data_IF_240162492451
#
_entry.id   IF_240162492451
#
_cell.length_a   1.000
_cell.length_b   1.000
_cell.length_c   1.000
_cell.angle_alpha   90.00
_cell.angle_beta   90.00
_cell.angle_gamma   90.00
#
_symmetry.space_group_name_H-M   'P 1'
#
loop_
_entity.id
_entity.type
_entity.pdbx_description
1 polymer ?
#
# COMPACT_ATOMS: atom_id res chain seq x y z
N UNK A 1 -10.88 -15.46 4.30
CA UNK A 1 -9.93 -15.91 5.74
C UNK A 1 -8.87 -16.20 5.71
N UNK A 2 -7.83 -15.65 4.76
CA UNK A 2 -6.64 -15.88 4.80
C UNK A 2 -5.77 -16.19 6.42
N UNK A 3 -5.56 -17.69 6.72
CA UNK A 3 -4.97 -17.53 7.98
C UNK A 3 -3.20 -16.43 8.27
N UNK A 4 -3.18 -16.45 9.07
CA UNK A 4 -2.18 -15.36 9.94
C UNK A 4 -0.63 -16.43 10.02
N UNK A 5 -0.65 -17.72 9.83
CA UNK A 5 -0.22 -18.68 9.98
C UNK A 5 0.57 -18.87 8.82
N UNK A 6 0.18 -18.61 7.68
CA UNK A 6 0.45 -18.70 6.68
C UNK A 6 1.81 -17.57 6.26
N UNK A 7 2.12 -16.57 6.87
CA UNK A 7 2.59 -15.25 6.59
C UNK A 7 4.29 -15.68 6.68
N UNK A 8 4.64 -16.59 7.46
CA UNK A 8 6.18 -16.59 7.61
C UNK A 8 6.57 -17.47 6.16
N UNK A 9 5.77 -18.58 5.98
CA UNK A 9 5.88 -18.90 4.45
C UNK A 9 5.96 -18.76 3.28
N UNK A 10 4.89 -17.61 3.55
CA UNK A 10 4.73 -16.46 2.35
C UNK A 10 5.85 -15.28 1.92
N UNK A 11 6.18 -15.11 2.84
CA UNK A 11 7.54 -13.99 3.52
C UNK A 11 8.95 -15.00 3.05
N UNK A 12 8.79 -16.30 3.65
CA UNK A 12 10.32 -16.73 2.88
C UNK A 12 9.96 -16.85 1.24
N UNK A 13 9.38 -17.47 0.58
CA UNK A 13 8.79 -17.72 -0.86
C UNK A 13 9.11 -16.60 -1.81
N UNK A 14 8.75 -15.16 -1.08
CA UNK A 14 8.50 -13.93 -1.89
C UNK A 14 9.77 -13.13 -1.32
N UNK A 15 10.48 -13.64 -0.71
CA UNK A 15 12.01 -13.30 -0.24
C UNK A 15 12.85 -13.64 -1.10
N UNK A 16 12.98 -15.22 -1.16
CA UNK A 16 13.77 -15.77 -2.24
C UNK A 16 13.66 -15.46 -3.94
N UNK A 17 12.21 -15.66 -3.76
CA UNK A 17 11.68 -14.80 -5.44
C UNK A 17 12.32 -13.04 -5.48
N UNK A 18 12.46 -12.71 -5.19
CA UNK A 18 13.07 -10.79 -5.15
C UNK A 18 13.79 -10.88 -4.97
N UNK A 19 15.00 -11.65 -3.85
CA UNK A 19 15.90 -11.63 -3.93
C UNK A 19 16.94 -12.26 -4.95
N UNK A 20 16.56 -12.92 -5.92
CA UNK A 20 17.29 -13.74 -6.83
C UNK A 20 16.86 -12.63 -8.60
N UNK A 21 15.64 -11.90 -8.09
CA UNK A 21 15.25 -11.42 -9.41
C UNK A 21 15.92 -9.84 -9.13
N UNK A 22 16.11 -9.47 -7.90
CA UNK A 22 17.50 -8.00 -7.97
C UNK A 22 18.70 -8.52 -7.79
N UNK A 23 19.04 -9.96 -7.60
CA UNK A 23 20.70 -9.97 -7.45
C UNK A 23 20.85 -9.44 -5.75
N UNK A 24 20.42 -9.33 -4.96
CA UNK A 24 20.58 -9.18 -3.24
C UNK A 24 20.85 -10.56 -2.69
N UNK A 25 21.54 -10.24 -1.75
CA UNK A 25 21.62 -11.80 -1.33
C UNK A 25 21.30 -11.35 0.47
N UNK A 26 19.85 -11.33 0.33
CA UNK A 26 19.00 -11.01 1.88
C UNK A 26 19.27 -12.16 2.17
N UNK A 27 19.59 -12.91 3.41
CA UNK A 27 19.57 -13.72 4.08
C UNK A 27 18.25 -14.02 5.23
N UNK A 28 18.07 -12.68 6.21
CA UNK A 28 17.48 -12.46 6.82
C UNK A 28 16.18 -11.39 6.81
N UNK A 29 15.65 -11.52 7.81
CA UNK A 29 14.37 -10.62 8.48
C UNK A 29 14.28 -10.24 10.07
N UNK A 30 14.57 -9.04 10.57
CA UNK A 30 15.07 -8.66 11.64
C UNK A 30 13.04 -9.25 12.63
N UNK A 31 13.43 -9.55 13.64
CA UNK A 31 12.02 -10.34 14.40
C UNK A 31 11.31 -9.54 14.37
N UNK A 32 11.76 -7.80 14.57
CA UNK A 32 10.41 -6.70 14.49
C UNK A 32 9.88 -6.72 13.28
N UNK A 33 10.44 -7.13 11.98
CA UNK A 33 10.03 -6.83 10.49
C UNK A 33 9.06 -7.82 11.02
N UNK A 34 9.00 -9.38 11.17
CA UNK A 34 8.67 -10.61 11.44
C UNK A 34 7.42 -10.35 12.40
N UNK A 35 7.78 -9.74 13.10
CA UNK A 35 6.18 -9.44 14.12
C UNK A 35 5.24 -8.52 13.95
N UNK A 36 5.65 -7.33 12.96
CA UNK A 36 5.08 -6.46 12.53
C UNK A 36 4.43 -7.00 11.32
N UNK A 37 4.94 -8.08 10.31
CA UNK A 37 4.28 -8.61 9.33
C UNK A 37 2.96 -9.33 10.23
N UNK A 38 3.31 -9.77 11.56
CA UNK A 38 2.01 -10.98 11.69
C UNK A 38 0.74 -10.06 12.28
N UNK A 39 1.41 -8.95 13.07
CA UNK A 39 -0.08 -7.93 13.72
C UNK A 39 -0.65 -7.34 12.29
N UNK A 40 -0.12 -6.95 11.39
CA UNK A 40 -0.58 -5.96 10.24
C UNK A 40 -1.96 -7.11 9.45
N UNK A 41 -3.00 -6.62 9.79
CA UNK A 41 -4.23 -7.17 9.43
C UNK A 41 -4.61 -7.80 8.07
N UNK A 42 -3.33 -7.26 6.62
CA UNK A 42 -3.86 -7.01 5.52
C UNK A 42 -5.21 -7.46 5.16
N UNK A 43 -5.61 -5.99 4.86
CA UNK A 43 -6.72 -5.63 4.40
C UNK A 43 -7.10 -6.13 2.67
N UNK A 44 -5.61 -6.42 2.20
CA UNK A 44 -5.50 -6.17 0.70
C UNK A 44 -4.97 -7.94 0.24
N UNK A 45 -5.30 -8.64 1.21
CA UNK A 45 -4.71 -10.31 1.33
C UNK A 45 -3.46 -10.20 0.64
N UNK A 46 -3.13 -11.92 0.49
CA UNK A 46 -1.42 -12.31 0.02
C UNK A 46 -0.89 -10.90 -1.47
N UNK A 47 -1.36 -10.37 -2.16
CA UNK A 47 -0.96 -9.46 -2.82
C UNK A 47 -0.24 -8.28 -1.90
N UNK A 48 -0.84 -7.58 -0.78
CA UNK A 48 -0.19 -6.44 0.13
C UNK A 48 0.85 -6.65 0.47
N UNK A 49 0.80 -7.85 0.71
CA UNK A 49 1.94 -8.81 1.85
C UNK A 49 3.12 -9.00 0.72
N UNK A 50 3.05 -9.58 -0.57
CA UNK A 50 4.07 -9.79 -1.74
C UNK A 50 4.31 -7.99 -2.08
N UNK A 51 3.91 -7.47 -2.28
CA UNK A 51 4.02 -5.96 -2.30
C UNK A 51 4.86 -5.24 -1.68
N UNK A 52 4.79 -5.55 -0.50
CA UNK A 52 5.11 -4.55 1.00
C UNK A 52 6.96 -5.61 0.79
N UNK A 53 6.29 -6.90 0.79
CA UNK A 53 7.84 -7.68 0.51
C UNK A 53 8.62 -7.17 -0.42
N UNK A 54 8.54 -7.45 -1.97
CA UNK A 54 8.92 -6.63 -2.72
C UNK A 54 9.82 -5.28 -2.92
N UNK A 55 8.88 -4.30 -2.49
CA UNK A 55 9.42 -3.04 -2.01
C UNK A 55 10.33 -3.01 -1.23
N UNK A 56 10.74 -3.55 0.02
CA UNK A 56 11.34 -3.67 1.39
C UNK A 56 13.27 -4.45 0.40
N UNK A 57 12.64 -5.22 0.16
CA UNK A 57 13.26 -6.06 -0.92
C UNK A 57 13.93 -4.98 -1.71
N UNK A 58 13.83 -4.03 -2.41
CA UNK A 58 14.23 -3.39 -3.57
C UNK A 58 14.84 -2.15 -2.53
N UNK A 59 14.28 -1.68 -1.54
CA UNK A 59 15.01 -0.35 -0.65
C UNK A 59 15.50 -0.51 0.86
N UNK A 60 15.57 -2.16 0.78
CA UNK A 60 16.89 -2.30 1.44
C UNK A 60 18.25 -2.26 1.08
N UNK A 61 19.02 -1.37 1.96
CA UNK A 61 20.52 -0.84 1.29
C UNK A 61 21.82 -2.31 2.52
N UNK A 62 21.20 -3.30 3.17
CA UNK A 62 21.69 -4.26 4.38
C UNK A 62 20.98 -5.40 3.93
N UNK A 63 21.81 -7.02 3.85
CA UNK A 63 21.29 -7.97 3.80
C UNK A 63 20.27 -8.72 4.76
N UNK A 64 19.86 -7.86 5.44
CA UNK A 64 18.70 -7.80 6.65
C UNK A 64 17.23 -6.48 6.30
N UNK A 65 16.36 -7.71 6.02
CA UNK A 65 15.09 -7.14 6.06
C UNK A 65 14.85 -6.51 7.40
N UNK A 66 14.60 -4.98 7.83
CA UNK A 66 14.03 -4.38 8.72
C UNK A 66 12.58 -4.18 8.82
N UNK A 67 12.08 -3.74 10.10
CA UNK A 67 10.85 -3.20 10.09
C UNK A 67 10.05 -2.03 9.76
N UNK A 68 11.38 -0.90 9.81
CA UNK A 68 11.73 0.32 8.70
C UNK A 68 11.22 -0.18 7.36
N UNK A 69 12.04 -0.73 6.54
CA UNK A 69 12.05 -1.13 5.14
C UNK A 69 10.29 -1.48 4.94
N UNK A 70 10.04 -1.98 5.78
CA UNK A 70 8.18 -1.72 5.35
C UNK A 70 7.68 -0.93 5.88
N UNK A 71 7.53 -0.19 4.98
CA UNK A 71 5.85 1.22 5.00
C UNK A 71 4.58 0.77 4.92
N UNK A 72 4.80 -0.01 5.79
CA UNK A 72 3.18 -0.04 6.71
C UNK A 72 2.75 0.95 6.88
N UNK A 73 1.30 1.95 6.20
CA UNK A 73 0.80 2.54 6.36
C UNK A 73 -0.07 2.46 8.47
N UNK A 74 0.67 2.98 9.23
CA UNK A 74 0.36 3.23 10.24
C UNK A 74 -1.06 3.57 10.23
N UNK A 75 -2.14 2.43 10.07
CA UNK A 75 -3.27 3.16 10.05
C UNK A 75 -3.91 4.51 10.12
N UNK A 76 -4.22 5.20 9.11
CA UNK A 76 -5.08 6.28 9.35
C UNK A 76 -4.58 6.84 7.83
N UNK A 77 -5.88 6.38 6.67
CA UNK A 77 -6.35 7.26 5.62
C UNK A 77 -4.67 7.83 4.56
N UNK A 78 -4.02 6.77 4.40
CA UNK A 78 -2.81 7.32 3.25
C UNK A 78 -2.75 5.18 2.45
N UNK A 79 -4.19 5.33 1.77
CA UNK A 79 -3.71 4.48 0.24
C UNK A 79 -2.83 5.05 -0.32
N UNK A 80 -1.51 4.57 -0.34
CA UNK A 80 -0.89 4.79 -1.42
C UNK A 80 -1.14 3.93 -2.63
N UNK A 81 -1.85 4.78 -3.45
CA UNK A 81 -2.60 3.50 -4.85
C UNK A 81 -1.06 3.47 -5.84
N UNK A 82 -0.83 2.17 -5.49
CA UNK A 82 0.37 1.53 -6.28
C UNK A 82 -0.42 0.92 -7.52
N UNK A 83 -1.64 1.54 -7.56
CA UNK A 83 -2.54 0.59 -8.98
C UNK A 83 -2.00 1.61 -10.19
N UNK A 84 -1.58 0.97 -11.05
CA UNK A 84 -1.04 1.56 -12.49
C UNK A 84 -2.92 1.64 -13.12
N UNK A 85 -3.77 1.30 -12.56
CA UNK A 85 -4.79 1.68 -13.18
C UNK A 85 -5.40 3.15 -12.89
N UNK A 86 -5.73 3.58 -13.99
CA UNK A 86 -6.09 5.31 -13.84
C UNK A 86 -7.69 5.40 -13.00
N UNK A 87 -8.19 4.98 -13.17
CA UNK A 87 -9.65 4.66 -12.45
C UNK A 87 -9.41 4.76 -11.07
N UNK A 88 -8.56 3.69 -10.56
CA UNK A 88 -8.70 3.35 -9.24
C UNK A 88 -7.36 4.83 -8.79
N UNK A 89 -6.33 5.30 -8.99
CA UNK A 89 -6.11 6.31 -8.94
C UNK A 89 -7.12 7.66 -9.13
N UNK A 90 -7.70 7.73 -10.12
CA UNK A 90 -8.43 8.88 -9.79
C UNK A 90 -9.67 8.69 -8.89
N UNK A 91 -10.36 7.49 -8.27
CA UNK A 91 -10.99 7.09 -7.66
C UNK A 91 -10.26 8.08 -5.71
N UNK A 92 -9.01 6.70 -5.51
CA UNK A 92 -8.62 7.40 -4.48
C UNK A 92 -8.27 8.73 -4.17
N UNK A 93 -7.83 9.58 -5.40
CA UNK A 93 -7.38 11.31 -5.20
C UNK A 93 -8.49 12.07 -4.68
N UNK A 94 -10.25 11.21 -5.67
CA UNK A 94 -11.39 11.96 -4.90
C UNK A 94 -11.86 11.62 -3.69
N UNK A 95 -11.45 10.49 -3.81
CA UNK A 95 -12.15 10.19 -2.04
C UNK A 95 -11.17 11.20 -1.03
N UNK A 96 -9.82 10.80 -1.11
CA UNK A 96 -8.76 11.90 -0.63
C UNK A 96 -9.28 13.46 -0.22
N UNK A 97 -9.38 13.51 -1.71
CA UNK A 97 -9.76 15.41 -1.55
C UNK A 97 -10.88 15.86 -1.09
N UNK A 98 -12.58 14.77 -0.97
CA UNK A 98 -13.37 15.09 -0.41
C UNK A 98 -13.45 15.11 1.17
N UNK A 99 -12.73 14.03 1.71
CA UNK A 99 -11.74 14.02 3.04
C UNK A 99 -11.06 15.02 3.73
N UNK A 100 -10.09 15.39 3.04
CA UNK A 100 -9.50 16.08 3.47
C UNK A 100 -10.11 17.91 3.97
N UNK A 101 -11.15 17.89 2.93
CA UNK A 101 -11.75 18.97 2.77
C UNK A 101 -13.46 18.73 3.42
N UNK A 102 -13.44 18.05 4.58
CA UNK A 102 -14.30 17.71 5.03
C UNK A 102 -15.73 17.33 4.20
N UNK A 103 -16.17 17.09 3.08
CA UNK A 103 -17.33 17.36 2.68
C UNK A 103 -17.13 18.50 1.66
N UNK A 104 -16.27 19.26 1.72
CA UNK A 104 -16.62 20.67 0.73
C UNK A 104 -15.98 20.31 -0.26
N UNK A 105 -17.05 20.25 -1.37
CA UNK A 105 -16.54 19.92 -2.89
C UNK A 105 -15.79 21.15 -3.52
N UNK A 106 -16.19 22.31 -3.12
CA UNK A 106 -15.74 23.20 -3.91
C UNK A 106 -13.88 23.30 -3.89
N UNK A 107 -13.61 23.50 -2.51
CA UNK A 107 -12.38 23.23 -2.17
C UNK A 107 -11.63 22.20 -2.79
N UNK A 108 -12.72 21.15 -2.39
CA UNK A 108 -12.10 19.75 -3.01
C UNK A 108 -11.61 19.64 -4.63
N UNK A 109 -12.54 20.12 -5.38
CA UNK A 109 -12.36 20.22 -6.63
C UNK A 109 -11.57 20.97 -7.26
N UNK A 110 -11.47 22.38 -6.62
CA UNK A 110 -10.18 22.91 -6.53
C UNK A 110 -8.48 22.37 -6.25
N UNK A 111 -8.70 22.03 -5.14
CA UNK A 111 -7.38 21.05 -4.92
C UNK A 111 -7.05 19.97 -6.33
N UNK A 112 -7.76 19.80 -6.63
CA UNK A 112 -7.92 18.75 -7.59
C UNK A 112 -7.54 19.33 -8.99
N UNK A 113 -7.70 20.38 -9.22
CA UNK A 113 -7.71 21.41 -10.35
C UNK A 113 -9.10 21.06 -11.35
N UNK A 114 -10.03 20.75 -10.91
CA UNK A 114 -11.13 20.33 -11.53
C UNK A 114 -12.07 21.34 -11.08
N UNK A 115 -13.27 21.50 -12.15
CA UNK A 115 -14.56 22.65 -11.73
C UNK A 115 -15.23 20.96 -10.59
N UNK A 116 -16.38 21.89 -10.06
CA UNK A 116 -17.49 21.57 -9.11
C UNK A 116 -18.35 20.08 -9.86
N UNK A 117 -18.35 20.62 -11.18
CA UNK A 117 -19.29 20.08 -12.00
C UNK A 117 -18.28 18.60 -12.37
N UNK A 118 -17.06 18.86 -12.50
CA UNK A 118 -16.69 17.69 -13.27
C UNK A 118 -15.84 16.39 -11.55
N UNK A 119 -15.92 17.22 -10.56
CA UNK A 119 -16.01 16.28 -9.59
C UNK A 119 -17.13 16.07 -8.98
N UNK A 120 -18.37 16.33 -9.13
CA UNK A 120 -19.78 15.90 -9.09
C UNK A 120 -19.72 14.81 -9.64
N UNK A 121 -19.27 14.51 -11.20
CA UNK A 121 -19.63 13.60 -12.20
C UNK A 121 -18.57 12.19 -12.03
N UNK A 122 -17.41 12.56 -11.10
CA UNK A 122 -16.98 11.78 -10.64
C UNK A 122 -17.48 11.07 -9.36
N UNK A 123 -17.47 11.55 -8.26
CA UNK A 123 -18.48 11.15 -7.62
C UNK A 123 -19.42 10.34 -7.49
N UNK A 124 -20.27 10.55 -8.50
CA UNK A 124 -21.24 9.46 -9.23
C UNK A 124 -20.82 8.26 -10.22
N UNK A 125 -19.84 8.79 -10.99
CA UNK A 125 -19.15 7.16 -11.51
C UNK A 125 -18.47 6.08 -10.11
N UNK A 126 -17.91 6.34 -9.40
CA UNK A 126 -17.21 6.20 -8.39
C UNK A 126 -18.19 5.69 -7.04
N UNK A 127 -19.47 6.28 -7.11
CA UNK A 127 -20.60 5.97 -5.84
C UNK A 127 -20.23 6.33 -4.40
N UNK A 128 -19.55 7.66 -4.60
CA UNK A 128 -18.89 8.36 -3.60
C UNK A 128 -19.92 9.20 -3.07
#
# INVERSE_FOLDING_TARGET
RQRRDDIPLLLQHYMEKYSAEFHKDFRRVSEEALRLLLDYPWPGNVRELQHAIERAVIMADSNTLQATDFLFSRKGNEVVNDSLNLDEVEKSAVTKAIQLHNGNISKAAEELGLTRASLYRRMEKYRL
#
